data_IF_924316845375
#
_entry.id   IF_924316845375
#
_cell.length_a   1.000
_cell.length_b   1.000
_cell.length_c   1.000
_cell.angle_alpha   90.00
_cell.angle_beta   90.00
_cell.angle_gamma   90.00
#
_symmetry.space_group_name_H-M   'P 1'
#
loop_
_entity.id
_entity.type
_entity.pdbx_description
1 polymer ?
#
# COMPACT_ATOMS: atom_id res chain seq x y z
N UNK A 1 71.90 -70.59 -33.57
CA UNK A 1 70.57 -70.01 -34.32
C UNK A 1 68.90 -70.32 -33.88
N UNK A 2 68.02 -69.72 -32.95
CA UNK A 2 67.37 -69.77 -32.53
C UNK A 2 66.13 -68.54 -32.60
N UNK A 3 65.61 -68.28 -33.62
CA UNK A 3 64.38 -67.37 -33.68
C UNK A 3 63.49 -67.36 -32.86
N UNK A 4 63.17 -66.17 -32.20
CA UNK A 4 61.96 -65.83 -31.26
C UNK A 4 61.15 -64.79 -31.96
N UNK A 5 59.90 -65.59 -32.38
CA UNK A 5 58.86 -65.28 -32.83
C UNK A 5 58.45 -63.81 -32.17
N UNK A 6 58.25 -62.74 -32.76
CA UNK A 6 57.37 -61.90 -31.69
C UNK A 6 56.18 -61.66 -31.69
N UNK A 7 54.84 -61.87 -31.10
CA UNK A 7 53.78 -61.81 -31.31
C UNK A 7 53.80 -60.58 -30.90
N UNK A 8 52.52 -59.47 -30.86
CA UNK A 8 52.16 -58.15 -30.96
C UNK A 8 50.73 -58.59 -30.40
N UNK A 9 51.51 -58.43 -28.63
CA UNK A 9 50.18 -57.89 -27.82
C UNK A 9 49.26 -57.30 -28.64
N UNK A 10 47.65 -57.19 -28.55
CA UNK A 10 47.01 -56.28 -28.82
C UNK A 10 46.57 -55.32 -27.93
N UNK A 11 46.92 -54.67 -27.69
CA UNK A 11 46.74 -53.61 -27.11
C UNK A 11 44.84 -53.62 -26.84
N UNK A 12 44.72 -53.30 -25.19
CA UNK A 12 43.37 -53.41 -24.69
C UNK A 12 42.62 -52.09 -25.36
N UNK A 13 41.19 -52.33 -25.93
CA UNK A 13 40.50 -51.77 -26.22
C UNK A 13 40.08 -50.86 -25.28
N UNK A 14 40.65 -49.33 -25.80
CA UNK A 14 40.44 -48.27 -24.64
C UNK A 14 38.63 -47.86 -24.63
N UNK A 15 37.93 -48.28 -23.80
CA UNK A 15 36.89 -48.40 -23.17
C UNK A 15 36.15 -47.12 -23.18
N UNK A 16 37.56 -46.12 -22.42
CA UNK A 16 37.30 -44.44 -22.35
C UNK A 16 36.47 -44.07 -22.53
N UNK A 17 35.89 -43.74 -24.00
CA UNK A 17 35.32 -42.94 -24.46
C UNK A 17 33.67 -43.01 -24.81
N UNK A 18 33.65 -45.11 -24.48
CA UNK A 18 32.53 -45.36 -25.08
C UNK A 18 31.26 -45.32 -23.23
N UNK A 19 31.98 -44.96 -22.05
CA UNK A 19 31.81 -44.92 -20.97
C UNK A 19 30.90 -43.16 -20.76
N UNK A 20 32.01 -42.41 -20.89
CA UNK A 20 31.84 -41.49 -20.72
C UNK A 20 30.41 -40.82 -21.71
N UNK A 21 30.20 -41.71 -23.20
CA UNK A 21 29.17 -41.49 -24.60
C UNK A 21 28.13 -41.63 -23.71
N UNK A 22 27.61 -43.35 -22.92
CA UNK A 22 26.52 -43.62 -22.30
C UNK A 22 26.31 -43.16 -21.04
N UNK A 23 27.24 -42.22 -20.35
CA UNK A 23 26.68 -41.55 -18.97
C UNK A 23 26.13 -40.43 -19.39
N UNK A 24 26.61 -39.51 -20.60
CA UNK A 24 26.03 -38.14 -21.21
C UNK A 24 24.38 -38.67 -21.65
N UNK A 25 24.14 -39.71 -22.55
CA UNK A 25 22.78 -40.42 -23.26
C UNK A 25 21.80 -40.39 -21.75
N UNK A 26 22.70 -41.34 -20.70
CA UNK A 26 21.73 -41.51 -19.63
C UNK A 26 21.34 -40.14 -18.81
N UNK A 27 21.88 -38.85 -18.73
CA UNK A 27 21.84 -38.06 -18.28
C UNK A 27 20.43 -37.16 -19.04
N UNK A 28 20.88 -37.24 -20.50
CA UNK A 28 20.13 -36.25 -21.05
C UNK A 28 18.74 -37.21 -21.43
N UNK A 29 18.60 -38.74 -21.22
CA UNK A 29 17.24 -38.90 -21.09
C UNK A 29 16.33 -39.08 -19.53
N UNK A 30 17.76 -39.04 -18.62
CA UNK A 30 16.70 -38.92 -17.07
C UNK A 30 16.06 -37.14 -16.99
N UNK A 31 16.72 -36.08 -17.42
CA UNK A 31 16.62 -34.75 -17.97
C UNK A 31 15.22 -34.57 -18.97
N UNK A 32 15.33 -35.77 -19.66
CA UNK A 32 13.84 -35.61 -20.54
C UNK A 32 12.67 -36.49 -20.14
N UNK A 33 12.84 -37.10 -19.31
CA UNK A 33 12.18 -37.66 -18.19
C UNK A 33 11.80 -36.83 -17.13
N UNK A 34 12.80 -36.26 -16.52
CA UNK A 34 12.22 -35.06 -15.46
C UNK A 34 11.13 -33.89 -16.28
N UNK A 35 11.48 -33.53 -17.44
CA UNK A 35 10.80 -32.61 -18.14
C UNK A 35 9.63 -33.46 -18.63
N UNK A 36 9.47 -34.54 -18.88
CA UNK A 36 7.74 -35.34 -19.47
C UNK A 36 7.53 -35.96 -18.24
N UNK A 37 7.86 -36.18 -16.94
CA UNK A 37 7.25 -36.97 -15.86
C UNK A 37 6.91 -35.51 -14.76
N UNK A 38 7.58 -34.15 -14.86
CA UNK A 38 7.55 -33.37 -13.69
C UNK A 38 6.81 -31.87 -14.59
N UNK A 39 6.78 -31.91 -15.89
CA UNK A 39 6.18 -30.57 -16.51
C UNK A 39 4.45 -31.21 -17.23
N UNK A 40 4.04 -32.53 -17.26
CA UNK A 40 2.61 -32.28 -16.97
C UNK A 40 2.35 -32.11 -15.64
N UNK A 41 2.88 -32.43 -14.45
CA UNK A 41 2.35 -31.86 -12.96
C UNK A 41 2.27 -30.41 -13.38
N UNK A 42 3.01 -29.48 -14.04
CA UNK A 42 2.38 -28.25 -14.17
C UNK A 42 1.83 -27.75 -15.41
N UNK A 43 1.03 -28.69 -16.46
CA UNK A 43 0.73 -28.56 -17.82
C UNK A 43 -0.61 -28.86 -17.13
N UNK A 44 -2.08 -28.55 -16.96
CA UNK A 44 -3.40 -28.74 -16.89
C UNK A 44 -3.89 -29.56 -15.76
N UNK A 45 -3.65 -29.20 -14.59
CA UNK A 45 -4.52 -28.65 -13.79
C UNK A 45 -4.89 -27.57 -14.46
N UNK A 46 -5.93 -27.36 -15.17
CA UNK A 46 -6.98 -26.50 -14.46
C UNK A 46 -7.30 -26.20 -13.20
N UNK A 47 -6.75 -26.12 -12.28
CA UNK A 47 -7.30 -25.39 -10.99
C UNK A 47 -8.22 -24.57 -11.65
N UNK A 48 -9.50 -25.15 -11.07
CA UNK A 48 -10.68 -24.07 -11.41
C UNK A 48 -10.54 -23.00 -10.21
N UNK A 49 -10.23 -22.08 -10.63
CA UNK A 49 -9.49 -20.49 -9.81
C UNK A 49 -11.13 -20.62 -9.23
N UNK A 50 -12.21 -21.06 -9.82
CA UNK A 50 -13.71 -20.58 -9.66
C UNK A 50 -13.62 -21.41 -7.54
N UNK A 51 -12.66 -21.95 -6.96
CA UNK A 51 -12.59 -22.38 -5.46
C UNK A 51 -11.54 -21.47 -4.80
N UNK A 52 -11.28 -20.05 -4.78
CA UNK A 52 -10.88 -19.04 -3.81
C UNK A 52 -11.48 -19.23 -2.40
N UNK A 53 -10.78 -19.90 -1.86
CA UNK A 53 -10.98 -19.79 0.07
C UNK A 53 -10.73 -18.52 0.04
N UNK A 54 -11.56 -17.80 -0.18
CA UNK A 54 -11.45 -16.00 -0.10
C UNK A 54 -11.31 -16.01 0.97
N UNK A 55 -9.83 -15.75 1.62
CA UNK A 55 -8.97 -14.97 2.18
C UNK A 55 -9.62 -13.56 2.45
N UNK A 56 -10.61 -13.00 3.40
CA UNK A 56 -11.14 -11.93 3.18
C UNK A 56 -10.87 -11.60 3.95
N UNK A 57 -10.77 -9.83 4.27
CA UNK A 57 -9.90 -9.10 5.07
C UNK A 57 -11.46 -8.62 5.81
N UNK A 58 -12.31 -8.74 6.44
CA UNK A 58 -13.50 -8.30 7.00
C UNK A 58 -13.16 -6.99 7.75
N UNK A 59 -14.20 -6.15 7.24
CA UNK A 59 -14.25 -4.55 7.75
C UNK A 59 -14.70 -4.86 9.19
N UNK A 60 -13.35 -3.60 10.05
CA UNK A 60 -13.70 -3.01 11.21
C UNK A 60 -13.66 -1.54 11.64
N UNK A 61 -14.99 -0.94 12.05
CA UNK A 61 -14.46 -0.06 12.53
C UNK A 61 -14.47 0.58 14.02
N UNK A 62 -13.66 -0.19 14.89
CA UNK A 62 -13.05 0.05 15.90
C UNK A 62 -11.77 -0.67 16.14
N UNK A 63 -10.67 -0.48 15.88
CA UNK A 63 -9.01 -1.25 16.01
C UNK A 63 -8.84 -0.82 17.76
N UNK A 64 -9.14 -0.63 18.73
CA UNK A 64 -9.02 -0.69 19.86
C UNK A 64 -8.93 -1.68 20.66
N UNK A 65 -9.84 -2.67 19.83
CA UNK A 65 -10.33 -4.60 20.34
C UNK A 65 -8.91 -5.03 20.15
N UNK A 66 -7.79 -4.79 19.50
CA UNK A 66 -6.68 -5.65 19.15
C UNK A 66 -5.83 -5.05 20.18
N UNK A 67 -5.18 -5.84 20.64
CA UNK A 67 -3.98 -5.74 21.51
C UNK A 67 -2.52 -5.18 20.73
N UNK A 68 -2.32 -5.68 19.84
CA UNK A 68 -1.80 -5.34 18.98
C UNK A 68 -1.70 -5.44 17.80
N UNK A 69 -1.50 -4.48 16.52
CA UNK A 69 -1.92 -4.09 15.36
C UNK A 69 -1.16 -3.11 14.83
N UNK A 70 -1.06 -3.70 13.10
CA UNK A 70 -0.25 -2.90 12.58
C UNK A 70 -0.91 -2.11 11.50
N UNK A 71 -0.73 -0.96 11.13
CA UNK A 71 -1.04 0.07 9.42
C UNK A 71 -0.29 0.27 8.93
N UNK A 72 -0.66 0.01 7.78
CA UNK A 72 -0.10 0.74 6.47
C UNK A 72 -0.35 2.06 6.61
N UNK A 73 0.58 3.20 6.25
CA UNK A 73 0.16 4.31 6.52
C UNK A 73 0.31 5.51 5.56
N UNK A 74 -0.02 6.58 5.35
CA UNK A 74 1.06 7.67 4.01
C UNK A 74 1.66 8.19 4.73
N UNK A 75 1.27 8.86 6.15
CA UNK A 75 2.39 9.26 7.10
C UNK A 75 2.22 8.79 8.29
N UNK A 76 2.77 9.62 9.36
CA UNK A 76 3.12 9.21 10.55
C UNK A 76 1.51 9.58 11.73
N UNK A 77 1.14 8.73 12.69
CA UNK A 77 0.52 9.29 13.64
C UNK A 77 -1.14 9.13 13.20
N UNK A 78 -1.84 9.35 14.42
CA UNK A 78 -3.39 9.12 14.33
C UNK A 78 -3.67 10.38 13.01
N UNK A 79 -3.44 11.27 12.50
CA UNK A 79 -4.25 12.22 11.82
C UNK A 79 -3.31 11.66 9.97
N UNK A 80 -2.66 10.69 10.09
CA UNK A 80 -2.23 9.54 9.02
C UNK A 80 -3.64 9.06 8.38
N UNK A 81 -3.78 8.60 7.36
CA UNK A 81 -4.32 7.49 6.59
C UNK A 81 -3.70 5.95 6.09
N UNK A 82 -4.66 5.27 6.61
CA UNK A 82 -4.45 3.92 6.12
C UNK A 82 -4.47 3.61 4.92
N UNK A 83 -3.47 3.21 4.18
CA UNK A 83 -3.22 2.67 2.77
C UNK A 83 -3.05 1.23 2.45
N UNK A 84 -2.77 0.83 1.45
CA UNK A 84 -2.56 -0.41 0.41
C UNK A 84 -1.02 -1.05 0.85
N UNK A 85 -0.42 -1.83 0.14
CA UNK A 85 0.90 -2.33 0.17
C UNK A 85 2.21 -0.96 -0.29
N UNK A 86 1.70 0.14 -0.91
CA UNK A 86 2.52 0.65 -0.96
C UNK A 86 2.54 2.49 -0.36
N UNK A 87 2.78 1.73 0.68
CA UNK A 87 2.58 3.27 1.96
C UNK A 87 3.98 3.33 2.31
N UNK A 88 4.33 4.71 2.98
CA UNK A 88 5.31 5.30 3.38
C UNK A 88 5.65 5.04 4.76
N UNK A 89 4.71 4.50 5.86
CA UNK A 89 4.87 3.84 6.96
C UNK A 89 4.30 2.60 7.38
N UNK A 90 4.78 2.05 7.89
CA UNK A 90 4.59 1.24 9.09
C UNK A 90 4.31 1.59 10.12
N UNK A 91 3.27 1.54 11.12
CA UNK A 91 2.83 2.23 12.22
C UNK A 91 1.98 1.03 12.84
N UNK A 92 2.47 0.91 14.40
CA UNK A 92 2.08 -0.46 15.42
C UNK A 92 1.59 0.26 16.42
N UNK A 93 0.59 -0.19 16.59
CA UNK A 93 -0.58 0.24 18.07
C UNK A 93 -0.77 -0.36 18.76
N UNK A 94 -0.67 -0.49 19.93
CA UNK A 94 -1.27 -1.07 21.04
C UNK A 94 -1.96 -1.02 22.14
N UNK A 95 -3.30 -1.59 22.09
CA UNK A 95 -4.58 -0.84 22.51
C UNK A 95 -4.73 0.72 22.12
N UNK A 96 -4.78 0.75 21.09
CA UNK A 96 -4.51 2.38 20.39
C UNK A 96 -4.15 3.49 20.96
N UNK A 97 -3.28 2.93 21.43
CA UNK A 97 -1.80 3.66 21.50
C UNK A 97 -0.47 3.75 20.40
N UNK A 98 -0.07 4.41 19.74
CA UNK A 98 0.91 4.65 19.01
C UNK A 98 2.04 3.64 19.65
N UNK A 99 3.14 2.82 19.18
CA UNK A 99 4.28 2.19 20.34
C UNK A 99 4.82 1.71 18.71
N UNK A 100 4.89 2.23 17.70
CA UNK A 100 6.02 2.37 16.85
C UNK A 100 5.74 2.69 15.69
N UNK A 101 6.70 3.68 14.69
CA UNK A 101 6.59 4.12 13.35
C UNK A 101 7.79 3.70 12.66
N UNK A 102 7.88 3.50 11.88
CA UNK A 102 8.66 2.85 10.70
C UNK A 102 8.84 3.44 9.51
N UNK A 103 9.60 3.93 8.73
CA UNK A 103 9.27 4.07 7.43
C UNK A 103 9.28 2.81 6.73
N UNK A 104 8.57 2.55 5.43
CA UNK A 104 8.78 1.25 4.33
C UNK A 104 9.73 1.28 3.89
N UNK A 105 10.45 0.85 4.04
CA UNK A 105 11.87 0.40 3.53
C UNK A 105 11.79 -0.56 2.25
N UNK A 106 10.47 -1.09 1.92
CA UNK A 106 10.36 -1.89 0.82
C UNK A 106 9.58 -1.38 -0.07
N UNK A 107 9.31 0.35 0.22
CA UNK A 107 8.59 0.60 -1.17
C UNK A 107 9.41 0.28 -2.57
N UNK A 108 8.14 0.36 -3.34
CA UNK A 108 8.68 -0.34 -4.66
C UNK A 108 9.82 -1.23 -5.11
N UNK A 109 9.88 -2.20 -3.66
CA UNK A 109 10.79 -3.20 -4.06
C UNK A 109 9.91 -4.58 -4.69
N UNK A 110 10.69 -5.77 -5.19
CA UNK A 110 10.05 -6.86 -5.81
C UNK A 110 10.15 -7.66 -4.56
N UNK A 111 9.13 -8.29 -4.18
CA UNK A 111 8.04 -8.64 -3.10
C UNK A 111 7.95 -7.96 -1.83
N UNK A 112 8.09 -6.85 -1.81
CA UNK A 112 7.28 -5.59 -0.44
C UNK A 112 6.52 -5.99 0.14
N UNK A 113 5.25 -6.94 -0.32
CA UNK A 113 3.95 -7.44 0.35
C UNK A 113 4.82 -8.95 1.32
N UNK A 114 5.56 -9.69 1.04
CA UNK A 114 6.04 -10.50 1.99
C UNK A 114 7.40 -10.10 2.80
N UNK A 115 7.87 -8.83 2.35
CA UNK A 115 8.67 -8.39 3.55
C UNK A 115 7.86 -7.84 4.70
N UNK A 116 6.93 -6.70 4.39
CA UNK A 116 6.12 -6.06 5.21
C UNK A 116 5.86 -7.10 6.04
N UNK A 117 5.44 -8.66 5.67
CA UNK A 117 4.27 -9.71 5.96
C UNK A 117 5.48 -10.48 7.69
N UNK A 118 7.12 -10.53 6.89
CA UNK A 118 7.69 -11.34 7.45
C UNK A 118 8.42 -9.96 8.57
N UNK A 119 8.51 -8.77 8.42
CA UNK A 119 8.60 -8.28 9.66
C UNK A 119 7.63 -7.75 10.18
N UNK A 120 6.55 -7.64 10.13
CA UNK A 120 5.35 -7.57 11.19
C UNK A 120 5.10 -8.98 11.96
N UNK A 121 5.34 -10.25 11.47
CA UNK A 121 5.61 -11.34 12.05
C UNK A 121 6.56 -11.15 13.42
N UNK A 122 7.83 -10.62 12.82
CA UNK A 122 9.16 -10.52 13.57
C UNK A 122 8.71 -9.68 14.99
N UNK A 123 7.54 -8.40 14.75
CA UNK A 123 7.31 -7.78 15.48
C UNK A 123 6.36 -8.11 16.18
N UNK A 124 6.08 -9.48 16.22
CA UNK A 124 4.64 -10.06 17.08
C UNK A 124 3.26 -9.31 16.68
N UNK A 125 3.22 -9.12 16.10
CA UNK A 125 1.91 -8.27 15.32
C UNK A 125 0.58 -9.26 15.28
N UNK A 126 -0.18 -9.08 15.80
CA UNK A 126 -1.76 -10.30 15.53
C UNK A 126 -2.21 -9.75 14.64
N UNK A 127 -2.57 -8.69 13.65
CA UNK A 127 -3.50 -8.14 12.93
C UNK A 127 -2.81 -6.92 12.18
N UNK A 128 -3.53 -7.03 11.21
CA UNK A 128 -2.95 -5.61 10.40
C UNK A 128 -4.58 -5.23 9.53
N UNK A 129 -4.50 -4.16 9.58
CA UNK A 129 -5.82 -3.18 8.75
C UNK A 129 -5.07 -2.32 8.13
N UNK A 130 -5.75 -2.72 7.04
CA UNK A 130 -5.04 -2.69 5.32
C UNK A 130 -6.52 -1.61 4.57
N UNK A 131 -6.28 -0.47 3.44
CA UNK A 131 -7.07 0.35 2.79
C UNK A 131 -6.95 -0.59 1.40
N UNK A 132 -8.18 -1.59 0.99
CA UNK A 132 -8.16 -2.41 0.03
C UNK A 132 -6.71 -3.20 -0.22
N UNK A 133 -6.36 -4.31 0.38
CA UNK A 133 -5.56 -5.01 0.18
C UNK A 133 -5.79 -6.02 -1.12
N UNK A 134 -4.57 -5.80 -2.19
CA UNK A 134 -4.29 -7.06 -2.70
C UNK A 134 -3.61 -8.45 -2.42
N UNK A 135 -4.56 -9.18 -3.40
CA UNK A 135 -4.73 -10.25 -2.96
C UNK A 135 -3.07 -11.42 -2.66
N UNK A 136 -1.96 -10.81 -3.50
CA UNK A 136 -0.74 -10.81 -3.28
C UNK A 136 -0.44 -10.55 -1.39
N UNK A 137 -0.94 -9.12 -0.77
CA UNK A 137 -0.46 -8.56 0.23
C UNK A 137 -1.65 -9.84 1.08
N UNK A 138 -2.82 -9.87 1.08
CA UNK A 138 -4.03 -11.11 1.85
C UNK A 138 -2.86 -12.72 1.83
N UNK A 139 -2.75 -12.98 0.93
CA UNK A 139 -2.02 -13.98 1.14
C UNK A 139 -0.64 -14.27 1.90
N UNK A 140 0.29 -13.51 1.91
CA UNK A 140 1.29 -13.26 2.41
C UNK A 140 1.27 -12.96 3.88
N UNK A 141 -0.06 -11.62 4.52
CA UNK A 141 0.01 -11.81 5.68
C UNK A 141 -0.48 -13.00 6.05
N UNK A 142 -1.22 -14.24 5.65
CA UNK A 142 -2.18 -14.84 6.33
C UNK A 142 -0.85 -16.19 6.39
N UNK A 143 0.07 -16.32 5.37
CA UNK A 143 1.19 -17.23 5.54
C UNK A 143 1.86 -16.69 6.94
N UNK A 144 1.91 -15.28 7.16
CA UNK A 144 3.05 -15.03 8.59
C UNK A 144 1.61 -14.91 9.48
N UNK A 145 0.49 -15.97 9.33
CA UNK A 145 -0.24 -15.92 10.44
C UNK A 145 -0.59 -14.85 11.36
N UNK A 146 -0.85 -13.54 10.53
CA UNK A 146 -1.41 -12.61 10.88
C UNK A 146 -3.09 -12.41 10.27
N UNK A 147 -4.03 -12.11 11.46
CA UNK A 147 -4.96 -11.45 11.09
C UNK A 147 -5.32 -10.09 9.89
N UNK A 148 -6.07 -10.37 8.62
CA UNK A 148 -6.32 -8.78 7.79
C UNK A 148 -7.71 -8.35 8.17
N UNK A 149 -7.80 -7.22 8.35
CA UNK A 149 -9.02 -6.57 8.44
C UNK A 149 -9.16 -5.23 7.24
N UNK A 150 -10.17 -4.68 6.79
CA UNK A 150 -10.68 -3.68 6.02
C UNK A 150 -11.03 -2.60 6.40
N UNK A 151 -10.46 -1.73 5.65
CA UNK A 151 -10.37 -0.44 6.66
C UNK A 151 -10.74 0.98 5.22
N UNK A 152 -11.20 2.19 6.30
CA UNK A 152 -11.20 2.91 5.44
C UNK A 152 -11.23 4.19 6.83
N UNK A 153 -10.67 5.52 5.71
CA UNK A 153 -10.83 6.75 6.32
C UNK A 153 -9.10 7.16 7.45
N UNK A 154 -9.21 7.62 8.36
CA UNK A 154 -8.21 8.23 8.84
C UNK A 154 -7.99 7.89 10.09
N UNK A 155 -6.67 7.10 10.46
CA UNK A 155 -6.58 6.61 11.85
C UNK A 155 -7.20 6.80 13.23
N UNK A 156 -7.24 7.98 13.52
CA UNK A 156 -7.82 8.61 14.37
C UNK A 156 -9.30 8.19 15.02
N UNK A 157 -10.44 8.21 13.46
CA UNK A 157 -11.42 7.94 14.00
C UNK A 157 -11.49 6.60 13.87
N UNK A 158 -10.84 5.85 13.53
CA UNK A 158 -10.99 3.89 13.73
C UNK A 158 -10.43 4.27 15.13
N UNK A 159 -9.74 4.90 15.77
CA UNK A 159 -9.42 4.56 17.12
C UNK A 159 -10.36 5.34 17.72
N UNK A 160 -11.41 5.56 17.43
CA UNK A 160 -12.11 6.90 18.64
C UNK A 160 -11.77 7.46 19.05
N UNK A 161 -10.57 8.11 18.24
CA UNK A 161 -9.78 8.84 19.10
C UNK A 161 -10.33 10.83 18.30
N UNK A 162 -10.87 11.37 19.29
CA UNK A 162 -11.27 12.87 18.72
C UNK A 162 -9.40 13.19 18.25
N UNK A 163 -9.65 13.74 16.90
CA UNK A 163 -8.42 14.64 16.20
C UNK A 163 -8.29 15.78 17.29
N UNK A 164 -7.03 15.93 18.09
CA UNK A 164 -6.37 16.72 18.66
C UNK A 164 -6.16 17.82 17.57
N UNK A 165 -7.63 18.92 18.26
CA UNK A 165 -7.76 20.26 17.43
C UNK A 165 -6.62 21.11 17.83
N UNK A 166 -5.87 21.02 16.87
CA UNK A 166 -4.48 22.48 17.27
C UNK A 166 -5.29 23.66 17.40
N UNK A 167 -5.81 24.07 18.52
CA UNK A 167 -6.61 25.62 18.41
C UNK A 167 -5.66 26.15 18.37
N UNK A 168 -5.40 27.06 17.45
CA UNK A 168 -4.52 28.17 17.43
C UNK A 168 -5.26 29.16 17.20
N UNK A 169 -5.93 29.97 17.58
CA UNK A 169 -6.65 31.72 17.03
C UNK A 169 -5.78 32.16 15.87
N UNK A 170 -4.63 32.13 15.63
CA UNK A 170 -3.85 32.91 14.24
C UNK A 170 -4.26 31.49 13.13
N UNK A 171 -4.67 30.69 13.58
CA UNK A 171 -5.36 29.72 11.96
C UNK A 171 -5.88 30.07 10.99
N UNK A 172 -4.94 29.90 9.87
CA UNK A 172 -5.73 30.61 8.46
C UNK A 172 -6.80 29.55 8.37
N UNK A 173 -6.52 28.43 8.22
CA UNK A 173 -7.82 27.62 7.92
C UNK A 173 -8.60 27.56 9.39
N UNK A 174 -9.90 28.26 8.47
CA UNK A 174 -11.02 28.55 9.87
C UNK A 174 -11.64 27.01 9.79
N UNK A 175 -12.24 27.03 11.35
CA UNK A 175 -12.48 25.60 11.82
C UNK A 175 -13.98 25.68 11.88
N UNK A 176 -14.63 24.87 11.42
CA UNK A 176 -16.15 24.89 11.06
C UNK A 176 -16.27 23.38 11.64
N UNK A 177 -17.88 23.52 12.17
CA UNK A 177 -18.58 21.97 13.09
C UNK A 177 -18.91 21.12 11.44
N UNK A 178 -19.35 21.86 10.61
CA UNK A 178 -19.78 21.16 9.36
C UNK A 178 -19.69 21.63 8.23
N UNK A 179 -18.90 21.44 7.13
CA UNK A 179 -19.17 21.70 5.90
C UNK A 179 -20.20 20.96 4.76
N UNK A 180 -21.11 22.77 4.43
CA UNK A 180 -22.33 22.08 3.46
C UNK A 180 -21.49 22.25 2.16
N UNK A 181 -21.22 20.96 1.01
CA UNK A 181 -21.11 21.44 -0.31
C UNK A 181 -21.87 22.31 -1.30
N UNK A 182 -22.87 23.45 -1.04
CA UNK A 182 -23.55 24.24 -1.81
C UNK A 182 -23.02 25.32 -1.95
N UNK A 183 -21.76 25.23 -2.25
CA UNK A 183 -21.02 26.10 -2.55
C UNK A 183 -21.38 26.52 -4.22
N UNK A 184 -20.71 28.09 -4.77
CA UNK A 184 -20.98 28.27 -6.06
C UNK A 184 -20.10 28.17 -6.56
N UNK A 185 -18.94 27.57 -5.73
CA UNK A 185 -17.12 28.13 -5.99
C UNK A 185 -16.72 26.45 -6.27
N UNK A 186 -15.64 26.16 -6.97
CA UNK A 186 -14.61 24.82 -7.11
C UNK A 186 -14.15 24.99 -5.52
N UNK A 187 -14.58 23.52 -5.05
CA UNK A 187 -14.12 23.52 -3.64
C UNK A 187 -13.21 21.76 -3.95
N UNK A 188 -12.03 22.22 -3.09
CA UNK A 188 -11.23 20.82 -3.20
C UNK A 188 -11.60 20.13 -1.63
N UNK A 189 -11.34 18.36 -1.67
CA UNK A 189 -11.96 17.74 -0.79
C UNK A 189 -10.49 17.00 -0.63
N UNK A 190 -10.07 16.55 0.09
CA UNK A 190 -9.15 15.73 0.32
C UNK A 190 -9.72 14.44 0.58
N UNK A 191 -9.64 12.93 -0.54
CA UNK A 191 -10.07 11.87 -0.72
C UNK A 191 -8.90 10.68 -0.49
N UNK A 192 -9.59 9.34 0.03
CA UNK A 192 -8.63 8.45 0.11
C UNK A 192 -8.36 7.93 -1.14
N UNK A 193 -7.93 6.35 -1.65
CA UNK A 193 -7.63 5.97 -2.53
C UNK A 193 -8.54 5.23 -3.12
N UNK A 194 -9.92 5.32 -2.69
CA UNK A 194 -11.12 4.81 -3.40
C UNK A 194 -12.31 5.94 -3.51
N UNK A 195 -11.52 7.02 -3.12
CA UNK A 195 -12.31 8.10 -3.52
C UNK A 195 -13.43 8.34 -1.97
N UNK A 196 -13.42 7.69 -1.14
CA UNK A 196 -14.26 7.55 0.06
C UNK A 196 -13.88 9.48 0.29
N UNK A 197 -15.23 10.08 0.83
CA UNK A 197 -15.09 11.64 1.04
C UNK A 197 -14.87 11.18 3.12
N UNK A 198 -13.30 11.29 3.00
CA UNK A 198 -13.00 11.29 4.88
C UNK A 198 -11.97 12.98 4.85
N UNK A 199 -12.59 13.06 5.66
CA UNK A 199 -11.79 14.69 5.97
C UNK A 199 -10.17 14.50 6.79
N UNK A 200 -9.61 14.20 5.24
CA UNK A 200 -7.61 13.67 5.35
C UNK A 200 -6.85 14.52 5.92
N UNK A 201 -5.96 14.57 6.61
CA UNK A 201 -4.81 15.28 7.11
C UNK A 201 -3.94 15.65 5.60
N UNK A 202 -3.72 16.76 5.05
CA UNK A 202 -2.75 17.30 4.26
C UNK A 202 -2.07 17.79 5.10
N UNK A 203 -1.57 17.51 6.31
CA UNK A 203 -0.55 16.80 6.83
C UNK A 203 1.26 16.84 6.17
N UNK A 204 1.59 17.52 5.68
CA UNK A 204 2.77 17.29 4.85
C UNK A 204 2.53 16.96 3.16
N UNK A 205 1.23 17.52 3.09
CA UNK A 205 0.42 17.05 1.52
C UNK A 205 0.08 15.77 1.19
N UNK A 206 -0.03 14.57 2.46
CA UNK A 206 -0.14 13.09 2.50
C UNK A 206 -1.54 13.22 2.01
N UNK A 207 -2.55 13.40 1.76
CA UNK A 207 -4.11 12.78 1.03
C UNK A 207 -3.30 12.41 -0.53
N UNK A 208 -3.72 11.32 -1.02
CA UNK A 208 -3.05 10.72 -1.77
C UNK A 208 -3.94 10.94 -2.86
N UNK A 209 -5.58 11.76 -2.92
CA UNK A 209 -6.22 12.34 -4.22
C UNK A 209 -7.13 13.68 -3.26
N UNK A 210 -7.44 14.28 -4.32
CA UNK A 210 -8.71 15.45 -4.14
C UNK A 210 -9.63 15.39 -5.03
N UNK A 211 -10.87 15.29 -4.63
CA UNK A 211 -11.86 15.46 -5.39
C UNK A 211 -12.88 17.17 -5.69
N UNK A 212 -12.84 17.20 -6.62
CA UNK A 212 -12.90 19.13 -7.05
C UNK A 212 -14.60 18.55 -6.97
N UNK A 213 -15.19 19.70 -6.32
CA UNK A 213 -16.23 19.73 -6.38
C UNK A 213 -16.92 21.24 -7.31
N UNK A 214 -18.26 21.33 -8.00
CA UNK A 214 -18.55 22.35 -7.96
C UNK A 214 -20.26 22.15 -8.04
N UNK A 215 -21.17 23.35 -7.89
CA UNK A 215 -22.76 23.21 -7.60
C UNK A 215 -22.95 21.49 -7.04
N UNK A 216 -21.89 21.51 -6.06
CA UNK A 216 -22.36 19.48 -4.97
C UNK A 216 -22.19 18.64 -5.88
N UNK A 217 -21.50 18.83 -6.86
CA UNK A 217 -21.12 17.44 -7.99
C UNK A 217 -19.33 17.73 -8.03
N UNK A 218 -19.45 16.31 -7.64
CA UNK A 218 -17.47 15.78 -8.07
C UNK A 218 -17.43 16.49 -9.86
N UNK A 219 -16.58 17.40 -10.35
CA UNK A 219 -16.88 17.33 -11.83
C UNK A 219 -15.04 16.86 -11.65
N UNK A 220 -14.29 16.67 -10.62
CA UNK A 220 -12.82 16.37 -11.60
C UNK A 220 -12.17 15.52 -9.74
N UNK A 221 -11.57 14.38 -9.84
CA UNK A 221 -10.42 13.72 -9.40
C UNK A 221 -9.13 14.12 -9.77
N UNK A 222 -8.19 14.46 -8.56
CA UNK A 222 -6.84 14.67 -8.91
C UNK A 222 -6.22 14.22 -7.89
N UNK A 223 -5.44 13.24 -8.92
CA UNK A 223 -3.65 12.46 -7.80
C UNK A 223 -3.11 13.90 -7.53
N UNK A 224 -2.69 13.24 -5.90
CA UNK A 224 -1.83 14.27 -5.28
C UNK A 224 -0.53 13.45 -5.58
N UNK A 225 0.13 13.78 -6.86
CA UNK A 225 1.82 14.33 -7.29
C UNK A 225 2.57 14.14 -5.96
N UNK A 226 2.17 15.39 -5.71
CA UNK A 226 3.27 16.17 -4.82
C UNK A 226 3.39 15.21 -3.42
N UNK A 227 2.84 14.62 -3.10
CA UNK A 227 3.35 13.84 -1.59
C UNK A 227 4.59 13.08 -1.89
N UNK A 228 5.29 12.99 -3.31
CA UNK A 228 6.64 13.04 -3.45
C UNK A 228 8.07 13.90 -2.94
N UNK A 229 7.30 15.14 -2.85
CA UNK A 229 7.91 16.32 -2.89
C UNK A 229 8.66 16.79 -1.82
N UNK A 230 10.18 17.66 -1.83
CA UNK A 230 10.86 18.13 -1.07
C UNK A 230 10.08 19.38 -0.21
N UNK A 231 9.08 19.57 -1.17
CA UNK A 231 7.81 20.70 -0.17
C UNK A 231 6.71 20.15 -0.84
N UNK A 232 6.09 19.25 0.14
CA UNK A 232 4.63 18.64 -0.62
C UNK A 232 3.76 19.95 -0.26
N UNK A 233 3.71 20.69 0.82
CA UNK A 233 2.57 22.03 0.76
C UNK A 233 2.79 22.45 -0.05
N UNK A 234 3.65 23.41 -0.85
CA UNK A 234 4.18 24.30 -1.75
C UNK A 234 3.35 23.38 -2.82
N UNK A 235 3.54 22.83 -3.10
CA UNK A 235 3.06 21.94 -4.49
C UNK A 235 1.77 21.54 -4.89
N UNK A 236 1.32 21.42 -3.45
CA UNK A 236 0.14 20.78 -3.36
C UNK A 236 -1.50 22.30 -3.48
N UNK A 237 -0.84 23.39 -3.20
CA UNK A 237 -1.33 24.68 -3.16
C UNK A 237 -1.13 25.12 -4.46
N UNK A 238 0.01 25.35 -4.82
CA UNK A 238 0.09 25.44 -6.28
C UNK A 238 -0.61 24.82 -7.60
N UNK A 239 -0.73 23.36 -6.96
CA UNK A 239 -1.77 22.39 -7.62
C UNK A 239 -3.44 22.58 -8.13
N UNK A 240 -3.77 23.16 -6.70
CA UNK A 240 -5.29 23.27 -6.53
C UNK A 240 -5.47 24.60 -6.95
N UNK A 241 -4.26 25.56 -6.99
CA UNK A 241 -4.82 26.99 -7.41
C UNK A 241 -4.71 27.07 -9.24
N UNK A 242 -3.81 26.20 -9.68
CA UNK A 242 -3.52 25.84 -10.73
C UNK A 242 -5.06 25.18 -11.66
N UNK A 243 -5.65 24.68 -10.60
CA UNK A 243 -7.04 23.56 -10.84
C UNK A 243 -8.34 24.94 -11.08
N UNK A 244 -7.94 26.36 -10.47
CA UNK A 244 -8.99 27.05 -10.27
C UNK A 244 -9.90 26.41 -9.17
N UNK A 245 -9.46 25.71 -8.50
CA UNK A 245 -9.74 25.57 -6.66
C UNK A 245 -9.75 27.07 -5.62
N UNK A 246 -10.84 27.33 -5.44
CA UNK A 246 -10.86 28.46 -4.50
C UNK A 246 -11.36 28.31 -2.98
N UNK A 247 -11.72 26.80 -2.62
CA UNK A 247 -11.69 26.32 -1.34
C UNK A 247 -11.43 25.25 -1.39
N UNK A 248 -10.40 25.41 -0.17
CA UNK A 248 -10.17 24.13 -0.09
C UNK A 248 -11.10 23.16 2.01
N UNK A 249 -11.54 22.00 1.93
CA UNK A 249 -11.92 21.80 3.19
C UNK A 249 -10.80 20.08 3.48
N UNK A 250 -10.14 20.55 4.78
CA UNK A 250 -9.59 19.56 5.45
C UNK A 250 -9.64 19.30 7.00
N UNK A 251 -8.99 18.23 7.24
CA UNK A 251 -9.36 17.40 8.32
C UNK A 251 -8.66 18.00 9.50
N UNK A 252 -7.28 18.33 9.07
CA UNK A 252 -6.28 19.24 9.91
C UNK A 252 -5.03 19.64 8.68
N UNK A 253 -4.32 20.71 8.89
CA UNK A 253 -3.70 21.05 8.46
C UNK A 253 -2.08 21.90 9.04
N UNK A 254 -1.17 21.89 8.88
CA UNK A 254 0.19 22.18 9.40
C UNK A 254 -0.15 24.12 8.77
N UNK A 255 0.56 24.96 10.07
CA UNK A 255 1.17 26.15 9.21
C UNK A 255 2.00 26.60 7.40
N UNK A 256 2.70 25.52 7.68
CA UNK A 256 3.27 25.58 6.23
C UNK A 256 2.89 25.49 4.96
N UNK A 257 1.42 24.53 5.42
CA UNK A 257 0.53 24.68 4.31
C UNK A 257 -0.22 25.33 3.99
N UNK A 258 -1.08 26.26 5.27
CA UNK A 258 -1.61 27.01 5.63
C UNK A 258 -1.34 28.41 5.06
N UNK A 259 0.30 29.20 4.73
CA UNK A 259 0.75 29.53 4.61
C UNK A 259 0.68 29.52 2.81
N UNK A 260 0.53 28.47 1.78
CA UNK A 260 1.09 27.88 0.98
C UNK A 260 -0.35 28.45 0.61
N UNK A 261 -1.19 27.85 0.95
CA UNK A 261 -2.90 28.45 0.86
C UNK A 261 -3.21 29.59 0.60
N UNK A 262 -3.04 30.67 1.83
CA UNK A 262 -3.05 31.86 1.77
C UNK A 262 -2.35 32.92 0.55
N UNK A 263 -1.37 32.39 0.09
CA UNK A 263 -0.67 32.72 -0.72
C UNK A 263 -1.02 32.68 -2.16
N UNK A 264 -1.50 31.52 -2.16
CA UNK A 264 -2.22 30.85 -3.04
C UNK A 264 -3.90 31.42 -3.65
N UNK A 265 -4.42 32.42 -2.42
CA UNK A 265 -5.98 32.96 -2.85
C UNK A 265 -6.56 32.23 -2.11
N UNK A 266 -6.45 30.61 -1.92
CA UNK A 266 -7.45 29.65 -1.77
C UNK A 266 -8.05 29.36 -0.28
N UNK A 267 -9.20 29.74 0.05
CA UNK A 267 -9.87 29.56 1.05
C UNK A 267 -9.69 28.55 1.82
N UNK A 268 -9.31 28.43 3.25
CA UNK A 268 -9.12 27.17 4.00
C UNK A 268 -10.33 26.57 5.32
N UNK A 269 -10.76 25.79 5.10
CA UNK A 269 -11.36 24.86 6.16
C UNK A 269 -11.36 24.01 6.89
N UNK A 270 -11.39 24.03 7.98
CA UNK A 270 -10.79 22.46 9.10
C UNK A 270 -12.47 22.31 9.24
N UNK A 271 -12.57 20.40 9.11
CA UNK A 271 -13.95 20.09 9.87
C UNK A 271 -13.62 18.59 9.71
N UNK A 272 -14.62 17.93 10.69
CA UNK A 272 -14.31 16.74 10.36
C UNK A 272 -15.81 15.66 9.91
N UNK A 273 -16.46 16.88 9.29
CA UNK A 273 -17.82 16.57 9.09
C UNK A 273 -17.97 17.18 7.62
N UNK A 274 -18.31 16.52 6.68
CA UNK A 274 -19.09 17.15 5.59
C UNK A 274 -19.81 16.82 5.29
N UNK A 275 -20.81 17.52 4.64
CA UNK A 275 -22.19 17.33 4.14
C UNK A 275 -22.46 17.34 2.92
N UNK A 276 -22.97 16.57 1.66
CA UNK A 276 -22.90 17.01 0.57
C UNK A 276 -24.88 17.20 0.43
N UNK A 277 -24.72 18.21 0.54
CA UNK A 277 -26.57 18.60 -0.18
C UNK A 277 -26.37 18.68 -1.26
N UNK A 278 -26.83 17.85 -1.85
CA UNK A 278 -27.56 17.70 -3.43
C UNK A 278 -28.92 18.97 -3.37
N UNK A 279 -28.88 19.56 -4.21
CA UNK A 279 -29.67 20.39 -4.64
C UNK A 279 -30.89 19.40 -5.69
N UNK A 280 -32.28 19.23 -5.29
CA UNK A 280 -33.12 18.50 -6.32
C UNK A 280 -33.46 19.54 -7.44
#
# INVERSE_FOLDING_TARGET
>A
MKNKITTKGSAPLNTMPLFIGIILIIIIVVIALVIVVVLPIFSSNEIDFDKTNDFDCPSVDDLKVFEKIALLANGEGYDSNISNGNAKFIQIYSTGNLIEVAQNAFLDEENSEQKIASVLSEKGVSAIALSNPSVKMKSEIKKAGINCYSVSGPIFELFGNKLEEINDPNAYCKKLDEFDLIIDTKVAVSTDALGNYSVISPKNALTPYFNIYEEGKIIETITNTAMYSINPEKEVATLLHNKGVETIVVGISNPEFEVELEKNGITCYKTSKISIIVPE
#
